data_IF_625114440734
#
_entry.id   IF_625114440734
#
_cell.length_a   1.000
_cell.length_b   1.000
_cell.length_c   1.000
_cell.angle_alpha   90.00
_cell.angle_beta   90.00
_cell.angle_gamma   90.00
#
_symmetry.space_group_name_H-M   'P 1'
#
loop_
_entity.id
_entity.type
_entity.pdbx_description
1 polymer ?
#
# COMPACT_ATOMS: atom_id res chain seq x y z
N UNK A 1 -36.39 -53.13 -8.16
CA UNK A 1 -36.39 -52.59 -6.69
C UNK A 1 -35.49 -52.18 -6.33
N UNK A 2 -35.46 -50.76 -5.19
CA UNK A 2 -34.37 -50.26 -4.79
C UNK A 2 -33.37 -49.49 -5.36
N UNK A 3 -33.71 -48.26 -5.43
CA UNK A 3 -33.57 -46.69 -5.37
C UNK A 3 -32.54 -46.34 -3.84
N UNK A 4 -31.65 -45.80 -3.95
CA UNK A 4 -31.09 -44.64 -2.54
C UNK A 4 -30.59 -43.53 -3.38
N UNK A 5 -31.13 -42.69 -2.80
CA UNK A 5 -30.55 -41.39 -3.24
C UNK A 5 -29.73 -40.81 -2.48
N UNK A 6 -29.14 -39.78 -2.85
CA UNK A 6 -28.04 -38.94 -2.21
C UNK A 6 -26.69 -38.54 -2.03
N UNK A 7 -26.07 -37.91 -1.60
CA UNK A 7 -25.38 -36.72 -2.58
C UNK A 7 -24.89 -35.73 -3.03
N UNK A 8 -24.95 -35.08 -3.60
CA UNK A 8 -24.30 -33.75 -3.97
C UNK A 8 -24.21 -32.45 -3.28
N UNK A 9 -22.76 -32.47 -2.69
CA UNK A 9 -23.24 -31.08 -2.10
C UNK A 9 -21.70 -30.51 -3.13
N UNK A 10 -22.32 -28.85 -3.60
CA UNK A 10 -21.05 -28.11 -4.40
C UNK A 10 -21.06 -26.84 -2.96
N UNK A 11 -19.99 -26.75 -2.93
CA UNK A 11 -19.16 -24.90 -2.48
C UNK A 11 -18.68 -25.03 -0.87
N UNK A 12 -18.28 -24.58 -0.64
CA UNK A 12 -17.66 -23.26 -0.02
C UNK A 12 -15.94 -23.35 0.87
N UNK A 13 -15.48 -22.16 0.88
CA UNK A 13 -14.83 -21.26 1.25
C UNK A 13 -13.19 -21.53 0.84
N UNK A 14 -12.98 -20.77 0.18
CA UNK A 14 -12.14 -20.20 -0.02
C UNK A 14 -11.26 -19.35 1.36
N UNK A 15 -10.30 -19.76 2.29
CA UNK A 15 -9.87 -19.15 3.08
C UNK A 15 -8.64 -18.42 2.62
N UNK A 16 -9.69 -17.36 2.79
CA UNK A 16 -8.95 -15.52 2.54
C UNK A 16 -8.07 -15.55 3.40
N UNK A 17 -6.52 -15.95 2.99
CA UNK A 17 -5.25 -15.58 4.40
C UNK A 17 -5.53 -13.98 4.61
N UNK A 18 -6.17 -13.49 5.34
CA UNK A 18 -5.66 -12.32 6.73
C UNK A 18 -4.33 -12.48 6.83
N UNK A 19 -3.11 -11.95 6.03
CA UNK A 19 -1.46 -12.06 6.22
C UNK A 19 -1.70 -11.56 7.90
N UNK A 20 -1.06 -12.27 8.95
CA UNK A 20 -0.72 -11.43 10.12
C UNK A 20 0.31 -10.32 10.21
N UNK A 21 -0.94 -9.08 10.49
CA UNK A 21 0.04 -7.56 10.94
C UNK A 21 0.79 -7.84 12.00
N UNK A 22 1.83 -7.46 11.77
CA UNK A 22 2.54 -7.58 12.79
C UNK A 22 2.54 -6.62 14.06
N UNK A 23 2.46 -6.99 15.34
CA UNK A 23 2.25 -5.43 16.49
C UNK A 23 2.49 -4.09 16.03
N UNK A 24 3.44 -4.03 15.46
CA UNK A 24 3.98 -2.61 15.33
C UNK A 24 3.36 -1.97 14.52
N UNK A 25 2.91 -2.80 13.18
CA UNK A 25 2.31 -2.42 11.81
C UNK A 25 0.88 -1.88 12.93
N UNK A 26 0.25 -2.53 13.80
CA UNK A 26 -1.17 -2.61 14.13
C UNK A 26 -1.71 -1.12 15.38
N UNK A 27 -0.09 -0.97 15.88
CA UNK A 27 -0.21 -0.03 16.59
C UNK A 27 0.04 1.42 15.74
N UNK A 28 0.69 1.58 14.60
CA UNK A 28 1.02 2.76 13.77
C UNK A 28 -0.64 2.65 13.03
N UNK A 29 -1.33 1.76 12.96
CA UNK A 29 -2.27 1.69 11.93
C UNK A 29 -3.57 2.56 13.12
N UNK A 30 -3.48 1.86 14.33
CA UNK A 30 -4.07 2.84 15.73
C UNK A 30 -3.77 4.03 15.63
N UNK A 31 -2.34 4.90 15.48
CA UNK A 31 -2.14 5.91 15.62
C UNK A 31 -2.82 6.91 14.38
N UNK A 32 -2.50 6.47 13.22
CA UNK A 32 -2.90 7.29 11.84
C UNK A 32 -4.07 7.25 12.07
N UNK A 33 -5.22 6.66 12.63
CA UNK A 33 -6.53 6.74 12.43
C UNK A 33 -7.29 7.57 13.82
N UNK A 34 -6.27 7.69 14.85
CA UNK A 34 -6.54 8.70 15.77
C UNK A 34 -6.38 9.83 15.32
N UNK A 35 -5.04 10.14 14.73
CA UNK A 35 -4.82 11.47 14.01
C UNK A 35 -5.46 11.88 12.84
N UNK A 36 -5.91 11.03 12.16
CA UNK A 36 -7.10 11.62 11.55
C UNK A 36 -8.13 11.91 11.73
N UNK A 37 -9.06 11.19 12.88
CA UNK A 37 -10.26 11.39 13.27
C UNK A 37 -10.13 12.72 14.26
N UNK A 38 -8.96 12.92 15.02
CA UNK A 38 -8.72 14.19 15.40
C UNK A 38 -8.49 15.32 14.32
N UNK A 39 -8.03 15.53 13.24
CA UNK A 39 -7.96 16.04 12.12
C UNK A 39 -9.25 16.27 11.81
N UNK A 40 -10.66 15.46 11.41
CA UNK A 40 -11.87 15.61 10.74
C UNK A 40 -12.35 16.11 11.71
N UNK A 41 -12.55 15.87 12.79
CA UNK A 41 -13.00 16.82 13.88
C UNK A 41 -13.02 18.05 14.42
N UNK A 42 -11.75 18.44 14.35
CA UNK A 42 -11.07 20.12 14.25
C UNK A 42 -11.66 20.64 12.67
N UNK A 43 -11.93 22.05 13.24
CA UNK A 43 -12.79 23.01 12.07
C UNK A 43 -11.52 23.52 11.18
N UNK A 44 -10.68 23.33 12.08
CA UNK A 44 -9.03 24.47 11.19
C UNK A 44 -8.62 22.95 10.55
N UNK A 45 -8.13 22.95 9.04
CA UNK A 45 -7.30 22.41 8.04
C UNK A 45 -6.48 22.74 7.66
N UNK A 46 -5.28 21.84 6.76
CA UNK A 46 -4.17 21.98 6.25
C UNK A 46 -3.28 21.57 7.11
N UNK A 47 -1.95 21.80 6.73
CA UNK A 47 -0.78 21.31 7.51
C UNK A 47 -0.77 21.27 8.58
N UNK A 48 -0.59 22.58 9.27
CA UNK A 48 -1.04 22.72 10.80
C UNK A 48 -1.95 22.17 11.51
N UNK A 49 -2.95 22.30 11.30
CA UNK A 49 -4.10 21.46 11.92
C UNK A 49 -3.40 20.02 11.80
N UNK A 50 -3.45 19.47 10.78
CA UNK A 50 -2.60 17.86 10.70
C UNK A 50 -2.06 17.48 11.58
N UNK A 51 -0.75 18.78 11.71
CA UNK A 51 0.55 18.30 12.68
C UNK A 51 0.09 18.45 13.88
N UNK A 52 -1.00 19.26 14.78
CA UNK A 52 -1.54 19.32 15.69
C UNK A 52 -2.07 18.07 15.80
N UNK A 53 -2.78 17.74 15.21
CA UNK A 53 -3.76 16.45 15.32
C UNK A 53 -3.02 14.80 16.02
N UNK A 54 -1.84 15.05 14.63
CA UNK A 54 -0.77 14.31 15.21
C UNK A 54 0.09 14.04 16.36
N UNK A 55 0.05 15.31 16.90
CA UNK A 55 0.52 15.19 18.16
C UNK A 55 -0.34 14.93 19.37
N UNK A 56 -1.61 15.27 18.97
CA UNK A 56 -2.25 15.12 19.75
C UNK A 56 -2.78 13.61 20.00
N UNK A 57 -2.66 13.21 18.84
CA UNK A 57 -3.08 11.14 18.87
C UNK A 57 -1.82 10.86 19.78
N UNK A 58 -0.48 11.64 19.23
CA UNK A 58 0.64 10.84 19.70
C UNK A 58 0.65 10.75 21.39
N UNK A 59 0.35 12.35 21.81
CA UNK A 59 0.71 12.27 23.40
C UNK A 59 -0.98 11.10 24.32
N UNK A 60 -2.13 11.00 23.20
CA UNK A 60 -3.02 10.45 24.27
C UNK A 60 -2.83 8.78 24.28
N UNK A 61 -2.32 8.05 22.91
CA UNK A 61 -1.48 6.39 23.04
C UNK A 61 -0.62 6.79 23.61
N UNK A 62 0.83 7.55 23.52
CA UNK A 62 1.55 7.33 24.68
C UNK A 62 1.33 7.13 26.19
N UNK A 63 0.44 8.22 26.44
CA UNK A 63 -0.26 8.33 27.88
C UNK A 63 -1.04 7.33 28.23
N UNK A 64 -1.75 6.83 27.14
CA UNK A 64 -2.59 5.15 27.68
C UNK A 64 -1.86 4.03 27.52
N UNK A 65 -0.52 3.93 27.51
CA UNK A 65 0.58 3.23 27.60
C UNK A 65 0.65 2.51 26.14
N UNK A 66 -0.54 2.65 25.18
CA UNK A 66 -0.47 1.72 24.19
C UNK A 66 1.36 1.46 23.45
N UNK A 67 1.61 2.72 23.26
CA UNK A 67 3.39 2.78 22.99
C UNK A 67 4.13 3.37 23.77
N UNK A 68 5.86 3.70 23.58
CA UNK A 68 6.43 4.01 24.43
C UNK A 68 6.56 5.86 23.60
N UNK A 69 7.22 6.68 24.45
CA UNK A 69 7.19 8.50 23.98
C UNK A 69 8.13 8.09 22.35
N UNK A 70 9.10 7.15 22.84
CA UNK A 70 10.24 7.16 21.84
C UNK A 70 9.30 6.57 20.58
N UNK A 71 8.39 5.43 20.77
CA UNK A 71 7.43 4.90 19.52
C UNK A 71 6.51 5.76 19.05
N UNK A 72 6.15 6.77 19.81
CA UNK A 72 5.22 7.75 19.16
C UNK A 72 5.76 8.83 18.40
N UNK A 73 6.79 9.04 18.56
CA UNK A 73 7.85 10.41 17.98
C UNK A 73 8.24 9.56 16.87
N UNK A 74 8.58 8.13 16.37
CA UNK A 74 9.05 7.89 15.91
C UNK A 74 7.66 7.55 14.44
N UNK A 75 6.82 6.90 15.12
CA UNK A 75 5.28 7.05 13.90
C UNK A 75 4.75 8.14 13.53
N UNK A 76 5.19 9.65 14.54
CA UNK A 76 4.89 10.88 13.78
C UNK A 76 6.08 11.35 12.84
N UNK A 77 6.74 11.05 13.22
CA UNK A 77 8.13 11.11 11.94
C UNK A 77 7.77 10.29 11.16
N UNK A 78 6.92 9.09 10.39
CA UNK A 78 7.00 8.62 9.56
C UNK A 78 5.54 8.78 8.50
N UNK A 79 5.03 9.38 9.58
CA UNK A 79 3.33 9.99 8.99
C UNK A 79 3.81 10.89 8.27
N UNK A 80 4.23 12.33 9.03
CA UNK A 80 4.52 13.53 8.26
C UNK A 80 5.62 13.24 7.11
N UNK A 81 6.72 12.21 6.93
CA UNK A 81 7.16 11.67 5.59
C UNK A 81 5.88 11.57 4.60
N UNK A 82 5.57 10.75 5.12
CA UNK A 82 4.29 9.90 4.01
C UNK A 82 3.21 11.27 3.52
N UNK A 83 2.75 11.94 4.62
CA UNK A 83 1.90 13.28 4.14
C UNK A 83 2.49 14.22 3.17
N UNK A 84 3.41 14.23 3.23
CA UNK A 84 4.52 15.65 2.30
C UNK A 84 4.95 14.92 1.21
N UNK A 85 5.27 13.47 1.19
CA UNK A 85 4.57 12.64 0.06
C UNK A 85 3.46 12.99 -1.11
N UNK A 86 2.80 12.58 -0.12
CA UNK A 86 1.42 12.41 -0.66
C UNK A 86 1.15 14.03 -1.44
N UNK A 87 1.53 14.77 -0.82
CA UNK A 87 1.47 16.46 -1.25
C UNK A 87 1.92 16.21 -2.00
N UNK A 88 3.52 16.08 -2.40
CA UNK A 88 3.78 15.97 -3.64
C UNK A 88 3.71 15.72 -5.06
N UNK A 89 2.83 14.14 -4.60
CA UNK A 89 1.93 13.45 -5.92
C UNK A 89 0.71 14.27 -6.35
N UNK A 90 0.26 15.05 -5.36
CA UNK A 90 -1.17 15.55 -5.22
C UNK A 90 -0.88 17.19 -5.86
N UNK A 91 0.34 17.56 -5.88
CA UNK A 91 0.66 18.86 -6.38
C UNK A 91 0.57 18.43 -8.00
N UNK A 92 1.63 17.82 -8.64
CA UNK A 92 1.87 17.11 -9.55
C UNK A 92 0.58 16.55 -10.48
N UNK A 93 0.04 15.74 -9.74
CA UNK A 93 -1.28 15.59 -10.08
C UNK A 93 -2.58 16.61 -10.77
N UNK A 94 -2.08 18.28 -9.43
CA UNK A 94 -3.21 18.75 -9.86
C UNK A 94 -2.74 19.64 -10.84
N UNK A 95 -1.11 19.78 -11.29
CA UNK A 95 -0.86 20.76 -12.35
C UNK A 95 -1.02 19.97 -13.57
N UNK A 96 -0.98 18.86 -13.04
CA UNK A 96 -1.40 17.98 -14.91
C UNK A 96 -2.76 18.43 -15.00
N UNK A 97 -3.16 17.65 -13.81
CA UNK A 97 -4.75 18.11 -14.08
C UNK A 97 -5.41 19.33 -14.61
N UNK A 98 -4.41 20.74 -14.15
CA UNK A 98 -4.95 22.10 -14.92
C UNK A 98 -4.54 22.51 -16.46
N UNK A 99 -3.57 21.84 -16.53
CA UNK A 99 -3.08 21.88 -17.97
C UNK A 99 -4.01 21.07 -18.74
N UNK A 100 -4.48 20.21 -18.67
CA UNK A 100 -5.42 19.11 -19.43
C UNK A 100 -7.02 19.25 -19.49
N UNK A 101 -7.44 19.79 -18.09
CA UNK A 101 -8.82 20.05 -17.87
C UNK A 101 -9.07 21.56 -18.22
N UNK A 102 -8.88 22.40 -18.71
CA UNK A 102 -9.32 23.91 -18.79
C UNK A 102 -11.06 24.22 -18.76
N UNK A 103 -11.20 24.90 -18.10
CA UNK A 103 -12.74 24.64 -18.00
C UNK A 103 -13.18 25.61 -18.88
N UNK A 104 -12.53 26.57 -19.94
CA UNK A 104 -12.97 27.49 -21.02
C UNK A 104 -13.05 26.82 -22.06
N UNK A 105 -13.04 25.51 -22.07
CA UNK A 105 -12.74 24.39 -23.56
C UNK A 105 -14.26 23.39 -22.87
N UNK A 106 -14.91 23.41 -22.16
CA UNK A 106 -16.02 23.02 -22.00
C UNK A 106 -17.33 23.05 -22.55
N UNK A 107 -16.84 23.63 -23.74
CA UNK A 107 -17.98 23.90 -24.86
C UNK A 107 -17.50 23.11 -26.26
N UNK A 108 -18.54 22.12 -26.42
CA UNK A 108 -17.72 21.13 -27.54
C UNK A 108 -16.56 20.20 -27.74
N UNK A 109 -16.31 20.14 -26.54
CA UNK A 109 -15.29 19.01 -26.12
C UNK A 109 -15.26 17.95 -25.01
N UNK A 110 -16.52 18.40 -23.99
CA UNK A 110 -16.71 17.64 -22.73
C UNK A 110 -15.99 15.77 -22.64
N UNK A 111 -16.76 15.22 -24.27
CA UNK A 111 -16.61 13.51 -24.73
C UNK A 111 -14.74 13.68 -24.58
N UNK A 112 -13.79 14.88 -25.04
CA UNK A 112 -12.69 14.59 -24.61
C UNK A 112 -11.92 14.82 -24.00
N UNK A 113 -13.15 15.72 -23.24
CA UNK A 113 -12.02 15.90 -21.49
C UNK A 113 -12.24 14.55 -20.81
N UNK A 114 -13.13 14.13 -20.88
CA UNK A 114 -13.62 12.92 -20.07
C UNK A 114 -12.65 11.71 -20.92
N UNK A 115 -12.44 11.42 -22.30
CA UNK A 115 -11.53 10.41 -22.45
C UNK A 115 -10.22 11.40 -21.97
N UNK A 116 -9.75 12.19 -21.72
CA UNK A 116 -8.27 12.69 -21.23
C UNK A 116 -8.10 12.50 -20.29
N UNK A 117 -9.04 12.40 -18.85
CA UNK A 117 -9.86 12.05 -17.62
C UNK A 117 -9.23 10.41 -17.57
N UNK A 118 -10.02 9.54 -18.37
CA UNK A 118 -9.98 8.36 -18.28
C UNK A 118 -8.43 7.67 -18.77
N UNK A 119 -7.74 8.23 -20.00
CA UNK A 119 -6.70 8.48 -20.03
C UNK A 119 -5.62 8.53 -19.13
N UNK A 120 -5.56 9.92 -18.52
CA UNK A 120 -4.54 10.16 -17.35
C UNK A 120 -4.84 9.18 -16.00
N UNK A 121 -6.11 8.42 -15.69
CA UNK A 121 -6.62 7.72 -14.24
C UNK A 121 -5.91 6.29 -15.26
N UNK A 122 -5.47 5.52 -16.54
CA UNK A 122 -5.36 4.65 -16.92
C UNK A 122 -3.75 5.01 -16.33
N UNK A 123 -2.74 5.86 -17.01
CA UNK A 123 -1.58 6.43 -17.10
C UNK A 123 -1.09 5.95 -15.50
N UNK A 124 -1.99 6.98 -14.42
CA UNK A 124 -1.76 6.49 -13.21
C UNK A 124 -1.59 5.45 -12.50
N UNK A 125 -2.63 4.76 -13.26
CA UNK A 125 -2.88 3.31 -12.86
C UNK A 125 -1.65 1.93 -13.11
N UNK A 126 -1.45 2.47 -14.23
CA UNK A 126 -0.11 1.64 -15.36
C UNK A 126 0.90 2.04 -14.32
N UNK A 127 1.46 3.31 -14.28
CA UNK A 127 2.60 4.14 -13.19
C UNK A 127 2.38 3.02 -12.03
N UNK A 128 1.35 3.15 -11.20
CA UNK A 128 1.46 2.43 -9.95
C UNK A 128 1.50 0.88 -10.15
N UNK A 129 1.16 -0.01 -11.10
CA UNK A 129 1.24 -1.11 -11.42
C UNK A 129 2.64 -1.20 -11.84
N UNK A 130 3.31 -0.54 -12.32
CA UNK A 130 4.69 -0.77 -12.98
C UNK A 130 5.69 -0.58 -11.33
N UNK A 131 5.30 0.59 -10.78
CA UNK A 131 6.08 0.95 -9.40
C UNK A 131 5.99 -0.35 -8.35
N UNK A 132 4.86 -0.90 -8.72
CA UNK A 132 4.25 -2.22 -7.63
C UNK A 132 4.75 -3.37 -8.16
N UNK A 133 4.76 -3.87 -9.70
CA UNK A 133 5.74 -4.70 -10.01
C UNK A 133 7.31 -4.63 -9.65
N UNK A 134 8.10 -3.45 -9.86
CA UNK A 134 9.34 -3.56 -9.84
C UNK A 134 9.87 -3.22 -8.11
N UNK A 135 8.57 -3.03 -7.26
CA UNK A 135 8.66 -3.33 -5.84
C UNK A 135 8.46 -4.75 -5.62
N UNK A 136 8.47 -5.35 -6.74
CA UNK A 136 8.16 -7.02 -6.58
C UNK A 136 9.46 -7.68 -6.90
N UNK A 137 10.54 -6.52 -7.41
CA UNK A 137 12.00 -7.63 -8.05
C UNK A 137 12.57 -7.72 -7.36
N UNK A 138 13.14 -8.62 -6.62
CA UNK A 138 14.84 -9.01 -5.89
C UNK A 138 15.98 -9.07 -6.33
N UNK A 139 16.96 -9.23 -5.89
CA UNK A 139 18.36 -9.38 -6.15
C UNK A 139 18.55 -10.05 -5.00
N UNK A 140 19.48 -11.40 -5.21
CA UNK A 140 20.58 -11.91 -4.57
C UNK A 140 21.66 -10.81 -3.38
N UNK A 141 21.22 -11.09 -2.41
CA UNK A 141 21.88 -10.33 -1.52
C UNK A 141 21.10 -9.11 -0.54
N UNK A 142 19.66 -9.02 -1.76
CA UNK A 142 18.87 -7.99 -0.59
C UNK A 142 17.90 -8.95 0.45
N UNK A 143 17.67 -8.25 1.56
CA UNK A 143 17.29 -8.26 2.70
C UNK A 143 15.20 -8.24 1.87
N UNK A 144 14.95 -9.43 2.52
CA UNK A 144 13.73 -9.33 2.29
C UNK A 144 12.60 -10.51 3.18
N UNK A 145 11.46 -10.47 3.51
CA UNK A 145 10.76 -10.78 4.75
C UNK A 145 10.72 -12.64 4.31
N UNK A 146 10.40 -13.14 4.81
CA UNK A 146 9.68 -14.14 4.62
C UNK A 146 8.68 -14.19 3.70
N UNK A 147 8.54 -15.66 2.92
CA UNK A 147 7.81 -15.78 1.72
C UNK A 147 8.24 -16.66 0.68
N UNK A 148 8.04 -16.78 -0.72
CA UNK A 148 8.21 -17.03 -1.43
C UNK A 148 8.43 -16.30 -2.82
N UNK A 149 9.47 -16.93 -3.36
CA UNK A 149 10.09 -15.72 -4.83
C UNK A 149 10.24 -16.71 -5.66
N UNK A 150 10.03 -16.53 -6.89
CA UNK A 150 10.07 -16.51 -8.35
C UNK A 150 11.15 -16.59 -9.04
N UNK A 151 12.33 -17.53 -9.50
CA UNK A 151 13.13 -17.01 -10.02
C UNK A 151 12.91 -16.40 -11.46
N UNK A 152 13.32 -15.38 -12.05
CA UNK A 152 13.11 -14.92 -13.43
C UNK A 152 12.83 -15.92 -14.22
N UNK A 153 14.67 -15.78 -14.36
CA UNK A 153 15.29 -17.27 -15.23
C UNK A 153 14.80 -18.75 -15.53
N UNK A 154 14.35 -19.06 -14.18
CA UNK A 154 14.31 -20.74 -14.79
C UNK A 154 12.83 -20.67 -14.01
N UNK A 155 12.17 -19.46 -12.90
CA UNK A 155 10.64 -19.75 -13.09
C UNK A 155 10.47 -20.91 -11.41
N UNK A 156 12.08 -20.84 -10.73
CA UNK A 156 11.69 -21.82 -9.23
C UNK A 156 11.30 -21.08 -8.55
N UNK A 157 10.46 -21.74 -7.57
CA UNK A 157 9.96 -21.53 -6.34
C UNK A 157 10.70 -21.25 -5.20
N UNK A 158 11.31 -20.27 -4.62
CA UNK A 158 12.30 -20.24 -3.11
C UNK A 158 11.65 -19.71 -2.22
N UNK A 159 11.15 -20.70 -1.12
CA UNK A 159 10.65 -20.37 -0.08
C UNK A 159 11.79 -19.79 0.54
N UNK A 160 11.46 -18.73 1.17
CA UNK A 160 12.57 -18.04 2.81
C UNK A 160 11.28 -18.39 3.83
N UNK A 161 12.05 -19.19 4.60
CA UNK A 161 10.96 -19.62 6.23
C UNK A 161 11.44 -17.69 6.88
N UNK A 162 12.20 -17.22 6.75
CA UNK A 162 12.42 -16.01 7.72
C UNK A 162 13.16 -14.62 7.03
N UNK A 163 12.73 -13.62 7.20
CA UNK A 163 14.02 -12.44 6.74
C UNK A 163 15.22 -12.98 7.05
N UNK A 164 15.66 -12.86 5.84
CA UNK A 164 17.04 -13.33 5.29
C UNK A 164 17.68 -12.24 4.22
N UNK A 165 18.51 -12.78 4.15
CA UNK A 165 18.97 -12.68 2.39
C UNK A 165 19.04 -13.52 1.38
N UNK A 166 18.57 -12.94 -0.30
CA UNK A 166 17.75 -13.63 -0.79
C UNK A 166 19.46 -14.33 -1.22
N UNK A 167 19.40 -16.08 -1.50
CA UNK A 167 20.58 -16.34 -1.67
C UNK A 167 20.50 -16.61 -3.36
N UNK A 168 21.48 -16.91 -4.37
CA UNK A 168 21.10 -17.45 -5.42
C UNK A 168 20.29 -18.53 -5.58
N UNK A 169 19.32 -18.69 -7.09
CA UNK A 169 18.58 -19.39 -7.05
C UNK A 169 19.18 -21.11 -7.20
N UNK A 170 18.82 -22.19 -6.29
CA UNK A 170 19.15 -23.43 -6.30
C UNK A 170 19.10 -24.17 -7.26
N UNK A 171 18.66 -23.58 -8.31
CA UNK A 171 18.29 -24.68 -9.54
C UNK A 171 19.20 -24.00 -10.79
N UNK A 172 19.16 -22.25 -11.20
CA UNK A 172 19.86 -21.95 -12.30
C UNK A 172 21.14 -20.77 -11.98
N UNK A 173 21.39 -20.92 -10.55
CA UNK A 173 22.13 -19.55 -10.35
C UNK A 173 21.53 -18.69 -10.90
N UNK A 174 20.28 -18.38 -11.12
CA UNK A 174 20.33 -16.51 -11.11
C UNK A 174 20.06 -15.64 -10.27
N UNK A 175 20.40 -14.88 -10.48
CA UNK A 175 20.14 -13.72 -8.90
C UNK A 175 19.15 -12.43 -9.07
N UNK A 176 18.25 -12.60 -9.98
CA UNK A 176 16.71 -12.11 -10.18
C UNK A 176 15.64 -12.88 -9.76
N UNK A 177 14.49 -12.22 -9.06
CA UNK A 177 13.51 -12.78 -8.05
C UNK A 177 12.03 -11.93 -7.99
N UNK A 178 10.82 -11.83 -8.30
CA UNK A 178 9.96 -11.71 -8.33
C UNK A 178 8.93 -12.16 -7.40
N UNK A 179 8.25 -11.40 -5.79
CA UNK A 179 7.20 -12.27 -5.09
C UNK A 179 6.58 -12.79 -5.80
N UNK A 180 6.12 -14.09 -5.37
CA UNK A 180 5.37 -15.35 -5.57
C UNK A 180 4.36 -14.95 -4.70
N UNK A 181 3.13 -14.43 -5.26
CA UNK A 181 1.74 -15.00 -4.22
C UNK A 181 0.98 -16.44 -4.45
#
# INVERSE_FOLDING_TARGET
>A
MNTTESEHKPDSESATGKGEQTQHEALYDRYAERARELFEAGQEKGKDAMEKAMEVARQQLSDAGEFSAEQGEAFKKFMRRDLEQTSQDMRALSQEAKEHLNPARLGAGALSSIARLLEATGSALQSLSRKAEDALHYNTGDITAAGTLNCTKCGQKVHLKRTTKIPPCPSCHGTEFRKGY
#
